data_IF_380163740479
#
_entry.id   IF_380163740479
#
_cell.length_a   1.000
_cell.length_b   1.000
_cell.length_c   1.000
_cell.angle_alpha   90.00
_cell.angle_beta   90.00
_cell.angle_gamma   90.00
#
_symmetry.space_group_name_H-M   'P 1'
#
loop_
_entity.id
_entity.type
_entity.pdbx_description
1 polymer ?
#
# COMPACT_ATOMS: atom_id res chain seq x y z
N UNK A 1 -0.97 6.16 38.46
CA UNK A 1 -0.53 6.66 37.42
C UNK A 1 -0.52 5.38 36.19
N UNK A 2 -1.69 5.33 36.33
CA UNK A 2 -1.48 3.62 35.17
C UNK A 2 -2.58 4.02 33.68
N UNK A 3 -3.73 4.83 34.05
CA UNK A 3 -4.60 5.03 32.55
C UNK A 3 -3.63 5.60 31.30
N UNK A 4 -2.51 6.34 31.44
CA UNK A 4 -1.67 7.06 30.55
C UNK A 4 -1.06 5.86 29.92
N UNK A 5 -0.05 5.07 30.65
CA UNK A 5 0.48 4.25 30.00
C UNK A 5 0.25 2.53 29.04
N UNK A 6 -1.35 2.53 29.38
CA UNK A 6 -1.94 1.32 28.57
C UNK A 6 -2.28 2.42 27.55
N UNK A 7 -2.64 3.26 27.42
CA UNK A 7 -3.41 4.18 26.08
C UNK A 7 -1.49 4.03 25.36
N UNK A 8 -0.60 4.40 25.60
CA UNK A 8 0.26 4.12 24.67
C UNK A 8 0.70 2.96 24.33
N UNK A 9 0.81 1.82 24.85
CA UNK A 9 1.01 0.53 24.41
C UNK A 9 -0.03 0.43 23.51
N UNK A 10 -1.39 0.50 23.56
CA UNK A 10 -2.43 0.09 22.76
C UNK A 10 -1.41 0.88 21.76
N UNK A 11 -1.77 1.91 21.29
CA UNK A 11 -1.26 2.71 19.92
C UNK A 11 0.10 2.48 19.28
N UNK A 12 0.87 1.83 20.36
CA UNK A 12 2.14 1.73 19.50
C UNK A 12 2.20 -0.13 18.92
N UNK A 13 1.24 -0.90 19.35
CA UNK A 13 0.53 -2.19 19.06
C UNK A 13 -0.04 -2.17 17.96
N UNK A 14 -1.49 -0.72 17.32
CA UNK A 14 -2.25 -0.76 16.36
C UNK A 14 -0.94 -0.16 14.98
N UNK A 15 0.01 0.70 15.90
CA UNK A 15 0.83 0.87 14.80
C UNK A 15 1.80 -0.46 14.28
N UNK A 16 2.12 -1.24 15.06
CA UNK A 16 3.03 -2.54 14.80
C UNK A 16 2.00 -3.27 13.62
N UNK A 17 0.77 -3.39 14.23
CA UNK A 17 0.25 -3.72 13.08
C UNK A 17 -0.25 -3.27 11.68
N UNK A 18 -0.16 -2.18 11.83
CA UNK A 18 -0.39 -1.34 10.32
C UNK A 18 0.71 -1.17 9.65
N UNK A 19 2.23 -1.92 10.07
CA UNK A 19 3.78 -1.60 9.79
C UNK A 19 3.35 -3.05 8.79
N UNK A 20 2.98 -3.75 9.40
CA UNK A 20 2.66 -5.78 9.03
C UNK A 20 1.47 -5.62 8.12
N UNK A 21 0.46 -5.11 8.01
CA UNK A 21 -0.43 -4.67 7.33
C UNK A 21 0.06 -4.06 6.12
N UNK A 22 0.62 -2.95 5.87
CA UNK A 22 1.39 -2.52 4.93
C UNK A 22 2.57 -3.13 4.61
N UNK A 23 3.04 -3.86 4.90
CA UNK A 23 3.88 -4.59 4.46
C UNK A 23 3.51 -5.75 3.53
N UNK A 24 2.47 -6.46 4.34
CA UNK A 24 1.43 -7.28 3.44
C UNK A 24 0.86 -7.11 1.93
N UNK A 25 0.31 -5.53 2.29
CA UNK A 25 0.09 -5.09 0.75
C UNK A 25 0.96 -4.89 -0.30
N UNK A 26 2.36 -4.26 -0.02
CA UNK A 26 3.63 -4.15 -0.50
C UNK A 26 4.15 -4.91 -1.14
N UNK A 27 3.73 -6.50 -0.64
CA UNK A 27 4.17 -7.91 -0.86
C UNK A 27 3.33 -8.48 -2.12
N UNK A 28 1.99 -8.31 -1.91
CA UNK A 28 1.23 -8.46 -3.15
C UNK A 28 1.07 -7.99 -4.20
N UNK A 29 1.43 -6.30 -4.03
CA UNK A 29 2.02 -5.41 -4.78
C UNK A 29 3.14 -5.65 -6.00
N UNK A 30 3.83 -5.96 -4.85
CA UNK A 30 5.20 -6.86 -5.66
C UNK A 30 4.72 -8.18 -6.61
N UNK A 31 4.44 -8.78 -5.84
CA UNK A 31 4.00 -10.24 -6.32
C UNK A 31 2.86 -10.17 -7.85
N UNK A 32 2.10 -9.20 -7.50
CA UNK A 32 1.23 -8.82 -9.22
C UNK A 32 2.30 -8.53 -10.00
N UNK A 33 3.45 -7.33 -9.50
CA UNK A 33 4.21 -6.89 -10.07
C UNK A 33 5.07 -7.94 -11.01
N UNK A 34 5.16 -8.82 -10.37
CA UNK A 34 6.45 -10.10 -10.57
C UNK A 34 5.98 -10.82 -11.29
N UNK A 35 4.33 -11.14 -11.37
CA UNK A 35 3.46 -12.14 -12.16
C UNK A 35 3.02 -11.04 -13.44
N UNK A 36 3.35 -9.95 -14.28
CA UNK A 36 3.13 -9.38 -15.15
C UNK A 36 3.80 -10.25 -16.45
N UNK A 37 2.70 -10.72 -17.50
CA UNK A 37 3.69 -12.20 -18.16
C UNK A 37 3.39 -13.06 -18.29
N UNK A 38 3.20 -13.37 -16.85
CA UNK A 38 3.27 -14.94 -17.03
C UNK A 38 1.90 -15.31 -17.27
N UNK A 39 1.97 -17.24 -18.25
CA UNK A 39 3.30 -17.57 -17.92
C UNK A 39 4.20 -17.66 -19.31
N UNK A 40 2.76 -16.64 -20.43
CA UNK A 40 4.43 -16.89 -21.94
C UNK A 40 5.04 -16.12 -22.28
N UNK A 41 5.09 -14.46 -20.78
CA UNK A 41 5.93 -14.17 -21.16
C UNK A 41 5.85 -12.52 -22.22
N UNK A 42 4.19 -12.59 -22.74
CA UNK A 42 3.64 -11.83 -23.30
C UNK A 42 3.06 -10.64 -22.67
N UNK A 43 3.56 -9.45 -22.99
CA UNK A 43 3.31 -7.97 -22.28
C UNK A 43 2.47 -7.44 -23.01
N UNK A 44 1.20 -6.69 -22.69
CA UNK A 44 0.49 -6.32 -23.36
C UNK A 44 0.64 -4.99 -23.12
N UNK A 45 0.04 -3.82 -23.97
CA UNK A 45 0.14 -2.22 -23.94
C UNK A 45 -0.37 -1.96 -22.90
N UNK A 46 -1.66 -2.21 -21.87
CA UNK A 46 -1.47 -2.29 -20.90
C UNK A 46 -0.70 -2.19 -19.98
N UNK A 47 0.03 -3.32 -19.52
CA UNK A 47 0.87 -3.68 -19.33
C UNK A 47 2.50 -3.13 -18.74
N UNK A 48 2.79 -2.67 -19.99
CA UNK A 48 3.73 -1.80 -20.78
C UNK A 48 3.37 -0.28 -20.21
N UNK A 49 2.52 0.36 -20.80
CA UNK A 49 1.79 1.54 -19.76
C UNK A 49 1.30 1.97 -18.48
N UNK A 50 1.51 0.67 -17.85
CA UNK A 50 0.39 0.92 -16.36
C UNK A 50 1.82 0.49 -15.35
N UNK A 51 2.60 -0.16 -15.99
CA UNK A 51 3.71 -0.56 -15.05
C UNK A 51 4.70 0.29 -14.14
N UNK A 52 5.02 1.58 -14.64
CA UNK A 52 5.65 2.78 -14.02
C UNK A 52 4.35 3.39 -12.70
N UNK A 53 3.15 2.97 -13.16
CA UNK A 53 2.92 3.74 -11.53
C UNK A 53 2.15 2.75 -10.82
N UNK A 54 2.00 1.47 -11.38
CA UNK A 54 2.10 0.32 -10.39
C UNK A 54 3.29 0.53 -9.33
N UNK A 55 4.63 0.55 -9.92
CA UNK A 55 5.75 0.63 -9.55
C UNK A 55 6.00 1.78 -8.34
N UNK A 56 5.47 3.20 -8.72
CA UNK A 56 5.63 4.03 -7.78
C UNK A 56 4.67 3.65 -6.89
N UNK A 57 3.50 3.16 -6.50
CA UNK A 57 2.73 3.14 -5.71
C UNK A 57 2.94 2.05 -4.95
N UNK A 58 3.76 1.04 -5.36
CA UNK A 58 4.24 -0.12 -4.74
C UNK A 58 5.47 0.36 -3.97
N UNK A 59 6.80 1.00 -4.17
CA UNK A 59 7.53 1.56 -3.47
C UNK A 59 6.87 3.13 -2.28
N UNK A 60 5.93 3.56 -2.46
CA UNK A 60 5.06 4.25 -1.79
C UNK A 60 4.51 3.61 -0.55
N UNK A 61 3.93 2.19 -0.96
CA UNK A 61 3.46 1.45 0.33
C UNK A 61 4.69 0.55 1.10
N UNK A 62 5.66 0.34 0.34
CA UNK A 62 7.00 -0.05 1.28
C UNK A 62 7.14 0.78 2.50
N UNK A 63 7.17 2.63 1.52
CA UNK A 63 7.39 3.33 2.59
C UNK A 63 6.77 3.77 3.90
N UNK A 64 5.48 3.16 3.35
CA UNK A 64 4.43 3.77 4.28
C UNK A 64 4.45 2.53 5.64
N UNK A 65 5.32 1.48 5.36
CA UNK A 65 5.35 0.04 6.20
C UNK A 65 6.72 0.44 7.24
N UNK A 66 7.64 1.30 6.36
CA UNK A 66 9.08 1.58 7.05
C UNK A 66 8.09 3.03 8.37
N UNK A 67 7.13 3.73 7.49
CA UNK A 67 6.78 5.05 8.29
C UNK A 67 5.60 4.28 9.60
N UNK A 68 5.29 3.39 9.73
CA UNK A 68 4.44 3.03 10.93
C UNK A 68 5.51 2.43 11.65
N UNK A 69 6.47 2.05 11.55
CA UNK A 69 7.47 0.98 12.31
C UNK A 69 8.19 2.20 12.99
N UNK A 70 8.45 3.43 12.40
CA UNK A 70 8.94 4.84 13.25
C UNK A 70 8.01 5.38 13.92
N UNK A 71 6.29 5.44 13.40
CA UNK A 71 5.79 5.76 14.38
C UNK A 71 5.29 4.91 15.88
N UNK A 72 5.18 3.62 15.48
CA UNK A 72 5.39 3.14 16.88
C UNK A 72 6.75 2.95 18.31
N UNK A 73 8.13 3.30 17.48
CA UNK A 73 9.57 3.65 17.87
C UNK A 73 9.74 4.84 18.45
N UNK A 74 8.99 6.26 17.72
CA UNK A 74 9.52 7.36 17.90
C UNK A 74 8.99 7.94 19.27
N UNK A 75 9.45 8.34 20.11
CA UNK A 75 8.76 9.27 21.58
C UNK A 75 7.71 10.12 21.34
N UNK A 76 7.03 9.97 20.77
CA UNK A 76 5.94 11.05 20.22
C UNK A 76 4.71 11.01 21.66
N UNK A 77 3.71 11.92 21.94
CA UNK A 77 2.26 11.25 22.64
C UNK A 77 1.13 10.55 21.74
N UNK A 78 0.92 9.89 22.68
CA UNK A 78 -0.08 9.56 22.16
C UNK A 78 -1.27 9.45 21.38
N UNK A 79 -1.61 10.61 21.55
CA UNK A 79 -2.98 11.62 20.46
C UNK A 79 -2.03 11.51 19.72
N UNK A 80 -0.78 12.41 19.26
CA UNK A 80 -0.49 12.35 18.03
C UNK A 80 0.29 11.39 17.28
N UNK A 81 0.68 10.17 18.11
CA UNK A 81 0.81 8.73 17.23
C UNK A 81 -0.58 8.36 17.09
N UNK A 82 -1.37 8.20 17.48
CA UNK A 82 -2.76 7.94 16.62
C UNK A 82 -3.20 8.83 15.79
N UNK A 83 -3.29 9.53 15.79
CA UNK A 83 -3.71 10.52 14.53
C UNK A 83 -2.58 9.96 13.43
N UNK A 84 -1.31 10.40 13.95
CA UNK A 84 -0.77 9.89 13.02
C UNK A 84 -0.87 8.48 12.15
N UNK A 85 -0.99 7.32 12.84
CA UNK A 85 -1.38 6.04 12.51
C UNK A 85 -2.34 5.83 11.65
N UNK A 86 -3.67 7.00 12.37
CA UNK A 86 -5.12 6.84 11.74
C UNK A 86 -4.61 7.44 9.90
N UNK A 87 -4.16 8.70 10.00
CA UNK A 87 -3.62 9.15 8.34
C UNK A 87 -2.99 8.58 7.75
N UNK A 88 -1.89 7.78 8.10
CA UNK A 88 -0.88 6.39 7.95
C UNK A 88 -1.70 5.55 6.84
N UNK A 89 -2.60 5.07 8.12
CA UNK A 89 -3.99 3.94 7.65
C UNK A 89 -4.32 3.90 6.39
N UNK A 90 -5.36 5.61 6.23
CA UNK A 90 -6.30 6.04 5.52
C UNK A 90 -5.54 6.38 4.12
N UNK A 91 -4.33 6.83 4.24
CA UNK A 91 -3.30 6.67 2.69
C UNK A 91 -3.07 5.33 2.54
N UNK A 92 -2.76 4.74 3.04
CA UNK A 92 -2.18 2.85 2.88
C UNK A 92 -3.36 2.37 1.75
N UNK A 93 -4.15 2.36 2.24
CA UNK A 93 -5.74 2.38 2.15
C UNK A 93 -5.94 2.65 1.05
N UNK A 94 -5.79 3.92 0.36
CA UNK A 94 -6.31 4.91 -0.68
C UNK A 94 -5.29 4.53 -1.86
N UNK A 95 -3.65 4.26 -1.35
CA UNK A 95 -2.74 3.33 -2.53
C UNK A 95 -3.31 2.60 -3.09
N UNK A 96 -3.47 1.44 -2.09
CA UNK A 96 -4.45 0.17 -2.54
C UNK A 96 -5.42 0.25 -3.28
N UNK A 97 -6.36 1.01 -3.39
CA UNK A 97 -7.41 1.12 -3.96
C UNK A 97 -7.10 1.78 -5.04
N UNK A 98 -5.95 2.63 -5.43
CA UNK A 98 -5.62 3.30 -6.33
C UNK A 98 -5.04 2.19 -7.62
N UNK A 99 -4.47 1.27 -6.70
CA UNK A 99 -3.55 0.30 -7.27
C UNK A 99 -4.48 -0.80 -8.22
N UNK A 100 -5.41 -1.29 -7.09
CA UNK A 100 -6.38 -2.48 -8.00
C UNK A 100 -7.62 -1.97 -8.42
N UNK A 101 -7.80 -0.42 -8.62
CA UNK A 101 -8.95 -0.17 -9.15
C UNK A 101 -8.68 0.81 -10.14
N UNK A 102 -8.12 2.17 -9.36
CA UNK A 102 -7.44 3.06 -9.84
C UNK A 102 -7.09 3.09 -11.43
N UNK A 103 -5.66 2.40 -11.54
CA UNK A 103 -5.18 1.74 -12.48
C UNK A 103 -5.60 1.20 -13.38
N UNK A 104 -6.12 -0.17 -13.13
CA UNK A 104 -7.07 -0.73 -14.12
C UNK A 104 -8.18 -0.34 -15.28
N UNK A 105 -8.80 1.18 -14.13
CA UNK A 105 -9.91 1.35 -14.36
C UNK A 105 -9.37 2.69 -15.59
N UNK A 106 -8.27 3.26 -15.31
CA UNK A 106 -7.31 4.59 -15.49
C UNK A 106 -6.98 3.65 -17.23
N UNK A 107 -6.07 3.35 -17.17
CA UNK A 107 -5.75 2.84 -18.34
C UNK A 107 -6.24 1.28 -19.45
N UNK A 108 -7.42 0.54 -18.45
CA UNK A 108 -8.02 -0.42 -19.35
C UNK A 108 -9.27 0.08 -20.06
N UNK A 109 -10.37 0.82 -19.12
CA UNK A 109 -11.46 1.54 -18.97
C UNK A 109 -11.69 2.96 -19.85
N UNK A 110 -10.47 3.74 -19.29
CA UNK A 110 -10.68 4.77 -19.66
C UNK A 110 -9.42 5.33 -20.84
N UNK A 111 -8.69 4.67 -21.54
CA UNK A 111 -7.78 4.68 -22.22
C UNK A 111 -8.24 3.69 -23.39
N UNK A 112 -8.85 2.52 -23.11
CA UNK A 112 -9.46 1.51 -23.82
C UNK A 112 -8.38 0.53 -24.32
N UNK A 113 -6.83 0.30 -23.49
CA UNK A 113 -5.70 -0.40 -23.37
C UNK A 113 -5.98 -1.54 -23.36
N UNK A 114 -6.30 -2.74 -24.51
CA UNK A 114 -6.06 -4.08 -24.68
C UNK A 114 -5.00 -4.39 -23.38
N UNK A 115 -5.92 -5.25 -22.08
CA UNK A 115 -5.29 -6.03 -20.78
C UNK A 115 -4.90 -7.24 -20.96
N UNK A 116 -5.52 -7.68 -22.29
CA UNK A 116 -5.25 -9.29 -22.69
C UNK A 116 -6.70 -10.55 -22.19
N UNK A 117 -7.78 -9.49 -21.50
CA UNK A 117 -8.75 -9.98 -21.14
C UNK A 117 -10.33 -10.28 -22.11
N UNK A 118 -9.93 -11.41 -23.01
CA UNK A 118 -11.26 -11.36 -23.57
C UNK A 118 -10.75 -11.32 -24.88
N UNK A 119 -9.75 -12.10 -25.48
CA UNK A 119 -9.21 -12.66 -26.75
C UNK A 119 -9.39 -14.16 -27.17
#
# INVERSE_FOLDING_TARGET
>A
MTAGATSQTTTRILCAVGALAALVLAFFMSSDLYMIGFPDGHLTDYDKASLTSKQVLERVQFGFSALFVLLALVPIGGRARLTACLVTLGVSILLAVTYWAGVPWYFGTHLGLDNGIGG
#
